data_IF_427289571790
#
_entry.id   IF_427289571790
#
_cell.length_a   1.000
_cell.length_b   1.000
_cell.length_c   1.000
_cell.angle_alpha   90.00
_cell.angle_beta   90.00
_cell.angle_gamma   90.00
#
_symmetry.space_group_name_H-M   'P 1'
#
loop_
_entity.id
_entity.type
_entity.pdbx_description
1 polymer ?
#
# COMPACT_ATOMS: atom_id res chain seq x y z
N UNK A 1 6.16 -18.05 4.83
CA UNK A 1 6.57 -17.34 3.85
C UNK A 1 6.47 -17.50 2.13
N UNK A 2 5.31 -16.09 1.93
CA UNK A 2 5.06 -15.94 0.66
C UNK A 2 5.90 -16.06 -0.63
N UNK A 3 5.75 -17.33 -1.43
CA UNK A 3 6.80 -17.09 -2.82
C UNK A 3 6.95 -15.65 -3.07
N UNK A 4 5.61 -15.14 -3.53
CA UNK A 4 5.87 -13.54 -3.99
C UNK A 4 6.07 -12.68 -3.08
N UNK A 5 6.54 -12.75 -1.60
CA UNK A 5 6.74 -11.81 -1.12
C UNK A 5 8.61 -12.12 -0.78
N UNK A 6 8.71 -13.20 -1.07
CA UNK A 6 10.10 -13.80 -1.35
C UNK A 6 11.20 -13.27 -2.32
N UNK A 7 10.47 -13.61 -3.60
CA UNK A 7 10.44 -13.07 -4.67
C UNK A 7 10.65 -11.29 -4.94
N UNK A 8 9.85 -10.43 -4.18
CA UNK A 8 10.23 -9.22 -4.25
C UNK A 8 11.38 -8.52 -3.35
N UNK A 9 11.63 -9.63 -2.27
CA UNK A 9 13.03 -9.11 -1.72
C UNK A 9 14.29 -9.33 -2.10
N UNK A 10 14.20 -10.10 -3.38
CA UNK A 10 15.32 -10.39 -4.35
C UNK A 10 15.62 -8.42 -4.91
N UNK A 11 14.15 -8.47 -5.15
CA UNK A 11 14.31 -7.03 -5.95
C UNK A 11 14.35 -5.43 -4.85
N UNK A 12 14.68 -6.51 -3.51
CA UNK A 12 14.90 -5.37 -2.48
C UNK A 12 13.64 -4.36 -2.22
N UNK A 13 12.20 -5.33 -2.15
CA UNK A 13 11.12 -5.09 -2.15
C UNK A 13 10.31 -5.57 -0.77
N UNK A 14 10.39 -5.12 0.60
CA UNK A 14 10.12 -5.74 1.81
C UNK A 14 8.84 -5.69 2.38
N UNK A 15 8.58 -4.36 1.90
CA UNK A 15 7.32 -3.90 2.32
C UNK A 15 6.04 -3.03 1.60
N UNK A 16 5.21 -2.84 1.66
CA UNK A 16 4.61 -1.73 0.95
C UNK A 16 4.75 -0.74 0.09
N UNK A 17 5.44 0.49 0.86
CA UNK A 17 6.10 1.39 0.99
C UNK A 17 6.95 1.69 -0.15
N UNK A 18 7.71 0.35 0.11
CA UNK A 18 8.97 -0.07 -1.00
C UNK A 18 8.40 -0.63 -2.31
N UNK A 19 7.24 -1.45 -2.29
CA UNK A 19 6.96 -1.82 -3.51
C UNK A 19 5.72 -0.82 -4.49
N UNK A 20 5.16 0.44 -3.88
CA UNK A 20 4.56 1.36 -4.16
C UNK A 20 5.76 2.52 -4.59
N UNK A 21 6.88 2.60 -3.82
CA UNK A 21 7.91 3.61 -4.95
C UNK A 21 8.73 2.95 -5.83
N UNK A 22 9.00 1.80 -5.69
CA UNK A 22 9.49 1.14 -6.86
C UNK A 22 8.72 0.66 -8.14
N UNK A 23 7.51 0.70 -7.76
CA UNK A 23 6.33 1.12 -9.11
C UNK A 23 6.06 2.03 -9.75
N UNK A 24 6.46 3.24 -8.55
CA UNK A 24 6.36 4.82 -9.16
C UNK A 24 7.71 5.33 -10.17
N UNK A 25 8.38 4.52 -9.44
CA UNK A 25 10.28 4.67 -10.18
C UNK A 25 10.07 3.95 -11.38
N UNK A 26 9.43 2.59 -11.83
CA UNK A 26 9.44 2.03 -13.10
C UNK A 26 8.44 2.73 -13.65
N UNK A 27 6.80 3.56 -13.44
CA UNK A 27 5.60 3.73 -14.27
C UNK A 27 5.44 5.23 -14.40
N UNK A 28 6.40 6.48 -13.19
CA UNK A 28 6.11 7.04 -13.44
C UNK A 28 5.06 7.33 -12.27
N UNK A 29 3.77 6.51 -12.33
CA UNK A 29 2.69 6.74 -11.43
C UNK A 29 2.75 6.52 -9.81
N UNK A 30 2.12 7.17 -9.08
CA UNK A 30 1.96 6.88 -7.75
C UNK A 30 0.47 7.12 -7.23
N UNK A 31 -0.30 5.82 -8.03
CA UNK A 31 -1.63 5.33 -7.11
C UNK A 31 -1.59 5.26 -5.62
N UNK A 32 -2.83 5.50 -5.30
CA UNK A 32 -3.19 5.41 -3.72
C UNK A 32 -3.02 3.98 -3.56
N UNK A 33 -2.71 3.45 -2.16
CA UNK A 33 -2.00 1.81 -1.89
C UNK A 33 -3.09 2.24 0.06
N UNK A 34 -3.61 1.00 0.27
CA UNK A 34 -3.77 0.69 1.85
C UNK A 34 -3.02 0.30 2.27
N UNK A 35 -2.57 0.28 3.52
CA UNK A 35 -1.88 -0.16 4.60
C UNK A 35 -2.30 -0.45 6.18
N UNK A 36 -2.48 -1.83 6.69
CA UNK A 36 -2.68 -1.82 8.12
C UNK A 36 -1.23 -1.99 8.80
N UNK A 37 -1.92 -0.82 10.31
CA UNK A 37 -0.92 -0.89 11.05
C UNK A 37 -1.47 -1.31 12.54
N UNK A 38 -0.95 -2.04 13.18
CA UNK A 38 -1.54 -2.65 15.00
C UNK A 38 -0.64 -1.58 15.58
N UNK A 39 -0.93 -1.03 16.00
CA UNK A 39 -0.53 -0.16 17.61
C UNK A 39 -0.12 -1.28 18.51
N UNK A 40 1.09 -0.81 19.03
CA UNK A 40 1.86 -1.62 20.06
C UNK A 40 1.44 -0.99 21.13
N UNK A 41 0.91 0.16 21.71
CA UNK A 41 0.81 0.74 22.79
C UNK A 41 -0.61 1.61 22.78
N UNK A 42 -0.90 2.24 24.07
CA UNK A 42 -2.26 2.55 23.98
C UNK A 42 -2.53 3.81 23.28
N UNK A 43 -1.09 4.70 22.41
CA UNK A 43 -1.51 5.94 21.98
C UNK A 43 -0.67 5.57 20.26
N UNK A 44 -0.34 4.15 20.44
CA UNK A 44 -0.24 4.11 18.95
C UNK A 44 -1.71 3.54 17.79
N UNK A 45 -1.64 4.89 16.91
CA UNK A 45 -3.08 3.75 16.03
C UNK A 45 -3.24 2.96 15.19
N UNK A 46 -4.16 2.36 15.66
CA UNK A 46 -4.38 0.63 15.04
C UNK A 46 -5.73 0.89 14.05
N UNK A 47 -5.22 0.70 12.54
CA UNK A 47 -6.21 0.68 11.91
C UNK A 47 -5.28 0.28 10.51
N UNK A 48 -6.24 1.11 8.99
CA UNK A 48 -5.72 1.40 8.08
C UNK A 48 -5.48 2.81 7.45
N UNK A 49 -4.68 2.41 6.68
CA UNK A 49 -4.11 4.18 6.15
C UNK A 49 -4.14 4.16 4.61
N UNK A 50 -4.62 5.05 3.95
CA UNK A 50 -4.12 5.31 2.60
C UNK A 50 -2.91 6.31 2.24
N UNK A 51 -2.11 5.81 1.48
CA UNK A 51 -0.86 6.07 1.19
C UNK A 51 -0.34 6.83 -0.75
N UNK A 52 0.27 7.61 -0.93
CA UNK A 52 0.32 7.71 -1.95
C UNK A 52 2.15 7.92 -2.11
N UNK A 53 2.58 7.29 -2.91
CA UNK A 53 3.99 7.15 -2.88
C UNK A 53 5.09 8.80 -3.21
N UNK A 54 5.64 9.38 -2.66
CA UNK A 54 5.90 10.63 -2.41
C UNK A 54 4.83 11.89 -2.79
N UNK A 55 3.96 11.44 -2.61
CA UNK A 55 2.51 12.45 -2.39
C UNK A 55 1.61 12.68 -1.26
N UNK A 56 1.29 13.80 -1.17
CA UNK A 56 0.13 14.11 0.47
C UNK A 56 -1.11 12.47 0.37
N UNK A 57 -1.35 12.13 0.86
CA UNK A 57 -2.40 11.13 0.90
C UNK A 57 -3.94 12.09 0.53
N UNK A 58 -3.89 13.59 1.14
CA UNK A 58 -5.23 14.45 1.03
C UNK A 58 -4.46 15.60 0.59
N UNK A 59 -3.70 16.13 -0.23
CA UNK A 59 -3.38 17.54 -0.14
C UNK A 59 -3.99 18.77 -0.24
N UNK A 60 -5.32 18.50 -0.31
CA UNK A 60 -6.68 19.38 -0.17
C UNK A 60 -6.98 18.99 1.16
N UNK A 61 -6.45 18.51 2.22
CA UNK A 61 -6.42 18.69 3.46
C UNK A 61 -6.32 19.32 4.38
N UNK A 62 -6.88 20.40 5.00
CA UNK A 62 -6.20 22.00 5.49
C UNK A 62 -5.33 21.14 7.34
N UNK A 63 -6.16 19.99 7.53
CA UNK A 63 -5.58 19.34 8.28
C UNK A 63 -4.36 18.77 8.38
N UNK A 64 -3.48 18.90 9.14
CA UNK A 64 -1.90 17.94 8.66
C UNK A 64 -2.05 16.35 9.00
N UNK A 65 -2.81 15.98 10.14
CA UNK A 65 -3.21 14.87 10.29
C UNK A 65 -3.84 14.12 9.44
N UNK A 66 -4.88 14.54 8.47
CA UNK A 66 -5.85 14.01 7.43
C UNK A 66 -5.04 13.92 6.17
N UNK A 67 -3.72 14.66 5.99
CA UNK A 67 -2.57 14.35 4.99
C UNK A 67 -2.59 12.85 4.61
N UNK A 68 -2.11 12.09 5.89
CA UNK A 68 -2.24 10.92 6.20
C UNK A 68 -3.26 9.45 6.06
N UNK A 69 -4.65 10.03 5.48
CA UNK A 69 -5.92 9.42 5.88
C UNK A 69 -5.64 8.44 7.02
N UNK A 70 -6.49 8.13 7.82
CA UNK A 70 -6.28 7.17 8.43
C UNK A 70 -7.75 6.59 8.74
N UNK A 71 -7.56 5.40 9.42
CA UNK A 71 -8.94 4.49 9.74
C UNK A 71 -8.71 3.61 10.82
N UNK A 72 -9.49 3.85 11.96
CA UNK A 72 -9.51 3.70 13.19
C UNK A 72 -9.91 1.64 12.89
N UNK A 73 -9.04 0.81 13.45
CA UNK A 73 -9.28 -0.66 13.09
C UNK A 73 -8.75 -1.35 13.99
N UNK A 74 -8.85 -2.42 14.86
CA UNK A 74 -7.47 -3.75 15.75
C UNK A 74 -7.69 -4.50 14.64
N UNK A 75 -8.06 -4.98 13.56
CA UNK A 75 -8.07 -6.05 12.83
C UNK A 75 -7.46 -5.62 11.37
N UNK A 76 -6.83 -6.43 11.02
CA UNK A 76 -6.23 -6.65 9.25
C UNK A 76 -7.39 -6.61 8.11
N UNK A 77 -8.66 -6.86 8.52
CA UNK A 77 -9.36 -6.87 7.69
C UNK A 77 -11.04 -6.33 8.34
N UNK A 78 -11.97 -6.31 7.84
CA UNK A 78 -13.68 -5.48 8.50
C UNK A 78 -13.48 -4.02 7.71
N UNK A 79 -14.60 -3.33 8.34
CA UNK A 79 -14.72 -2.21 8.42
C UNK A 79 -13.85 -0.83 8.07
N UNK A 80 -13.01 -0.80 8.84
CA UNK A 80 -12.10 0.30 8.50
C UNK A 80 -11.23 -0.22 7.57
N UNK A 81 -10.97 -1.20 6.31
CA UNK A 81 -10.37 -1.50 5.75
C UNK A 81 -11.31 -1.40 4.34
N UNK A 82 -12.77 -1.63 4.52
CA UNK A 82 -13.69 -1.11 3.79
C UNK A 82 -14.21 0.40 3.55
N UNK A 83 -13.89 0.95 4.39
CA UNK A 83 -13.88 2.54 4.80
C UNK A 83 -12.75 3.04 4.23
N UNK A 84 -11.39 2.43 4.16
CA UNK A 84 -10.49 3.17 3.54
C UNK A 84 -10.57 2.85 2.34
N UNK A 85 -11.00 1.43 1.50
CA UNK A 85 -11.20 1.64 0.49
C UNK A 85 -12.06 2.57 -0.31
N UNK A 86 -13.25 2.71 0.04
CA UNK A 86 -14.39 3.64 -0.17
C UNK A 86 -13.56 4.85 -0.47
N UNK A 87 -13.37 5.51 0.69
CA UNK A 87 -12.57 6.64 0.73
C UNK A 87 -11.61 7.06 -0.53
N UNK A 88 -10.79 6.30 -0.86
CA UNK A 88 -9.45 6.18 -1.68
C UNK A 88 -10.61 6.24 -3.33
N UNK A 89 -11.46 5.16 -3.28
CA UNK A 89 -12.29 4.76 -4.46
C UNK A 89 -12.83 6.42 -4.48
N UNK A 90 -13.89 6.89 -4.25
CA UNK A 90 -14.19 8.30 -4.36
C UNK A 90 -13.15 9.41 -4.35
N UNK A 91 -12.16 9.25 -3.81
CA UNK A 91 -10.71 10.71 -4.26
C UNK A 91 -10.15 10.13 -5.50
N UNK A 92 -9.71 8.98 -5.51
CA UNK A 92 -8.98 8.74 -6.59
C UNK A 92 -9.12 8.23 -8.26
N UNK A 93 -10.61 7.78 -8.41
CA UNK A 93 -11.06 6.39 -9.02
C UNK A 93 -10.53 5.62 -9.06
N UNK A 94 -9.77 4.87 -8.18
CA UNK A 94 -9.49 2.97 -7.97
C UNK A 94 -10.69 2.09 -7.96
N UNK A 95 -10.69 1.35 -9.06
CA UNK A 95 -12.05 0.68 -8.87
C UNK A 95 -11.62 -1.05 -8.76
N UNK A 96 -10.55 -1.32 -8.43
CA UNK A 96 -10.32 -2.55 -8.33
C UNK A 96 -9.27 -2.83 -7.03
N UNK A 97 -9.30 -2.95 -6.05
CA UNK A 97 -8.23 -3.69 -5.28
C UNK A 97 -7.53 -4.79 -5.14
N UNK A 98 -6.67 -5.02 -4.78
CA UNK A 98 -5.98 -6.58 -4.67
C UNK A 98 -5.16 -7.01 -3.50
N UNK A 99 -5.66 -8.08 -3.01
CA UNK A 99 -4.84 -8.55 -2.04
C UNK A 99 -3.37 -9.75 -2.44
N UNK A 100 -2.07 -8.98 -2.12
CA UNK A 100 -0.93 -9.44 -2.31
C UNK A 100 -0.69 -10.53 -1.32
N UNK A 101 -0.20 -11.93 -1.39
CA UNK A 101 0.34 -12.47 -0.41
C UNK A 101 1.32 -12.37 -0.13
N UNK A 102 1.56 -12.35 1.78
CA UNK A 102 2.63 -11.65 2.16
C UNK A 102 2.60 -10.19 2.79
N UNK A 103 1.52 -9.29 2.45
CA UNK A 103 1.55 -8.48 2.63
C UNK A 103 -0.32 -8.48 3.65
N UNK A 104 -0.14 -8.58 4.63
CA UNK A 104 -1.06 -8.82 5.49
C UNK A 104 -1.83 -7.91 5.75
N UNK A 105 -3.35 -7.11 5.46
CA UNK A 105 -4.12 -5.91 5.91
C UNK A 105 -4.33 -4.75 5.13
N UNK A 106 -3.28 -5.25 3.53
CA UNK A 106 -2.98 -4.12 2.49
C UNK A 106 -3.56 -4.54 1.73
N UNK A 107 -4.32 -3.18 0.79
CA UNK A 107 -4.65 -3.59 -1.02
C UNK A 107 -3.72 -2.13 -1.68
N UNK A 108 -3.69 -3.15 -2.53
CA UNK A 108 -3.19 -2.10 -3.61
C UNK A 108 -3.38 -2.41 -5.09
N UNK A 109 -4.05 -0.93 -5.66
CA UNK A 109 -4.50 -1.24 -6.53
C UNK A 109 -3.94 -2.15 -7.79
N UNK A 110 -5.05 -2.50 -8.59
CA UNK A 110 -4.72 -3.58 -9.80
C UNK A 110 -3.59 -3.51 -10.44
N UNK A 111 -3.46 -2.55 -11.11
CA UNK A 111 -1.99 -2.41 -11.67
C UNK A 111 -0.82 -2.46 -11.08
N UNK A 112 -0.50 -1.84 -10.04
CA UNK A 112 0.37 -1.53 -9.06
C UNK A 112 0.75 -3.41 -8.61
N UNK A 113 -0.53 -4.14 -8.27
CA UNK A 113 -0.54 -5.39 -8.04
C UNK A 113 -0.20 -7.02 -9.28
N UNK A 114 -0.62 -5.88 -10.36
CA UNK A 114 -0.11 -6.89 -11.99
C UNK A 114 1.55 -7.17 -11.84
N UNK A 115 2.21 -5.54 -11.96
CA UNK A 115 3.29 -5.16 -12.13
C UNK A 115 4.17 -5.86 -10.88
N UNK A 116 3.83 -6.13 -9.88
CA UNK A 116 4.50 -6.48 -8.87
C UNK A 116 4.48 -8.22 -9.09
N UNK A 117 3.46 -8.50 -9.37
CA UNK A 117 3.61 -10.29 -9.83
C UNK A 117 4.44 -10.41 -10.76
N UNK A 118 4.83 -9.32 -12.18
CA UNK A 118 5.87 -9.20 -13.11
C UNK A 118 7.06 -9.07 -12.88
N UNK A 119 6.91 -8.04 -11.56
CA UNK A 119 8.14 -8.05 -11.51
C UNK A 119 9.22 -9.51 -10.26
N UNK A 120 8.05 -10.15 -9.89
CA UNK A 120 8.86 -11.50 -9.28
C UNK A 120 8.92 -12.18 -10.19
N UNK A 121 8.93 -12.42 -11.06
CA UNK A 121 8.92 -13.49 -12.08
C UNK A 121 10.55 -12.80 -13.42
N UNK A 122 10.87 -11.93 -12.74
CA UNK A 122 12.20 -11.09 -13.33
C UNK A 122 13.32 -11.23 -12.50
N UNK A 123 14.26 -11.66 -13.61
CA UNK A 123 15.89 -11.47 -12.81
C UNK A 123 16.24 -10.11 -11.55
N UNK A 124 16.73 -10.22 -10.67
CA UNK A 124 16.99 -8.87 -9.71
C UNK A 124 18.18 -8.37 -10.46
N UNK A 125 18.02 -7.20 -10.76
CA UNK A 125 18.96 -6.29 -11.59
C UNK A 125 20.51 -6.69 -10.68
N UNK A 126 20.92 -7.54 -10.75
CA UNK A 126 22.75 -7.36 -10.30
C UNK A 126 23.24 -6.64 -10.21
N UNK A 127 23.45 -5.72 -9.16
CA UNK A 127 24.34 -4.36 -9.01
C UNK A 127 25.71 -4.94 -10.19
N UNK A 128 26.10 -4.55 -10.95
CA UNK A 128 27.75 -3.94 -11.14
C UNK A 128 28.23 -3.20 -10.14
#
# INVERSE_FOLDING_TARGET
MSKLQDALREHRIFNAYELAKAYKAATGDAPAFITFSKGGSSWAFSGHHVHRAGFLTDPESGHPLDRNKRFNGRTASGASLAEAAAWADARYGVTEWVKLPGFTGHLFPKPMADWAKQVAKTEPANGN
#
